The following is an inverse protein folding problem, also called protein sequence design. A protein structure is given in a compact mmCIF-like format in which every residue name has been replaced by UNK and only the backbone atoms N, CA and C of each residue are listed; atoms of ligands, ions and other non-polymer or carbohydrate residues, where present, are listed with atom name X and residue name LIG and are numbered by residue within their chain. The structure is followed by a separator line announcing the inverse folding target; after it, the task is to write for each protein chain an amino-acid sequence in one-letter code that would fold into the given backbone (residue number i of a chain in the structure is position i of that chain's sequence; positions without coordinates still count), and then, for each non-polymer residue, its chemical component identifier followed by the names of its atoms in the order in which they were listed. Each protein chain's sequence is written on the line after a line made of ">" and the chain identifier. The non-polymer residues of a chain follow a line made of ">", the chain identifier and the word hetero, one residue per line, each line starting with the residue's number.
data_IF_774604287729
#
_entry.id   IF_774604287729
#
_cell.length_a   1.000
_cell.length_b   1.000
_cell.length_c   1.000
_cell.angle_alpha   90.00
_cell.angle_beta   90.00
_cell.angle_gamma   90.00
#
_symmetry.space_group_name_H-M   'P 1'
#
loop_
_entity.id
_entity.type
_entity.pdbx_description
1 polymer ?
#
# COMPACT_ATOMS: atom_id res chain seq x y z
N UNK A 1 6.46 18.35 26.35
CA UNK A 1 6.38 16.81 25.57
C UNK A 1 4.91 16.61 25.69
N UNK A 2 4.12 16.29 25.00
CA UNK A 2 2.57 15.71 25.40
C UNK A 2 2.36 14.71 25.22
N UNK A 3 1.39 14.31 26.31
CA UNK A 3 0.98 13.12 26.80
C UNK A 3 0.55 12.03 25.58
N UNK A 4 0.17 11.98 24.73
CA UNK A 4 0.43 10.96 23.59
C UNK A 4 0.24 11.63 22.54
N UNK A 5 0.97 11.17 21.65
CA UNK A 5 1.10 11.35 20.16
C UNK A 5 0.70 10.48 19.13
N UNK A 6 -0.56 11.17 18.43
CA UNK A 6 -1.35 9.71 17.58
C UNK A 6 -0.85 9.61 16.36
N UNK A 7 0.22 8.74 15.95
CA UNK A 7 1.16 8.78 14.41
C UNK A 7 -0.16 8.56 13.40
N UNK A 8 -0.66 9.92 12.54
CA UNK A 8 -1.34 9.71 11.67
C UNK A 8 -0.93 9.70 10.28
N UNK A 9 -1.08 9.24 9.16
CA UNK A 9 -0.60 9.41 7.42
C UNK A 9 -0.89 11.22 7.54
N UNK A 10 0.18 11.84 7.04
CA UNK A 10 0.28 13.12 6.14
C UNK A 10 -0.72 12.95 5.26
N UNK A 11 -1.79 13.95 5.07
CA UNK A 11 -2.69 14.82 5.64
C UNK A 11 -3.93 13.58 6.43
N UNK A 12 -3.94 14.16 7.66
CA UNK A 12 -3.75 14.92 8.52
C UNK A 12 -2.18 15.17 9.47
N UNK A 13 -1.36 14.36 9.52
CA UNK A 13 -0.17 14.10 10.38
C UNK A 13 -0.66 13.67 11.46
N UNK A 14 0.42 14.36 12.57
CA UNK A 14 0.76 13.75 13.71
C UNK A 14 -0.20 14.66 14.63
N UNK A 15 -1.28 14.12 15.15
CA UNK A 15 -2.32 14.85 16.14
C UNK A 15 -1.69 14.55 17.64
N UNK A 16 -1.82 15.75 18.68
CA UNK A 16 -1.44 15.42 19.94
C UNK A 16 -2.99 15.09 20.44
N UNK A 17 -2.73 14.17 21.57
CA UNK A 17 -3.96 14.19 22.49
C UNK A 17 -3.46 14.56 24.00
N UNK A 18 -3.77 15.90 24.67
CA UNK A 18 -3.32 16.21 26.07
C UNK A 18 -4.45 15.88 26.69
N UNK A 19 -3.87 15.49 28.10
CA UNK A 19 -4.67 14.68 28.84
C UNK A 19 -5.03 15.59 30.58
N UNK A 20 -4.17 16.72 30.62
CA UNK A 20 -4.22 17.04 31.74
C UNK A 20 -5.03 17.96 31.95
N UNK A 21 -6.07 17.84 32.61
CA UNK A 21 -7.67 18.35 33.22
C UNK A 21 -6.96 18.92 34.26
N UNK A 22 -8.22 20.26 34.49
CA UNK A 22 -8.20 21.04 36.15
C UNK A 22 -9.55 20.29 36.79
N UNK A 23 -8.82 18.65 36.96
CA UNK A 23 -9.78 17.98 37.93
C UNK A 23 -10.39 19.05 39.53
N UNK A 24 -9.84 19.40 39.56
CA UNK A 24 -9.89 20.32 41.36
C UNK A 24 -10.86 21.23 40.79
N UNK A 25 -11.24 21.43 39.93
CA UNK A 25 -12.00 22.97 39.63
C UNK A 25 -13.55 22.68 39.59
N UNK A 26 -13.23 21.48 38.78
CA UNK A 26 -14.76 20.80 38.31
C UNK A 26 -14.94 20.22 39.72
N UNK A 27 -14.27 19.52 40.90
CA UNK A 27 -14.95 18.93 41.99
C UNK A 27 -15.33 20.08 43.13
N UNK A 28 -14.62 21.38 42.68
CA UNK A 28 -15.47 22.48 43.17
C UNK A 28 -16.72 22.70 43.15
N UNK A 29 -16.92 22.65 42.12
CA UNK A 29 -18.00 23.42 40.92
C UNK A 29 -19.44 22.22 41.91
N UNK A 30 -19.14 20.89 41.81
CA UNK A 30 -19.57 20.02 42.36
C UNK A 30 -20.25 20.23 43.13
N UNK A 31 -18.92 20.25 44.59
CA UNK A 31 -19.68 20.51 45.97
C UNK A 31 -19.92 21.87 46.21
N UNK A 32 -20.29 23.02 45.31
CA UNK A 32 -20.72 23.80 45.82
C UNK A 32 -21.64 23.87 46.39
N UNK A 33 -21.56 24.65 47.93
CA UNK A 33 -23.13 24.28 48.43
C UNK A 33 -24.27 24.59 48.23
N UNK A 34 -24.47 26.61 47.72
CA UNK A 34 -25.98 26.82 47.30
C UNK A 34 -25.29 27.28 45.52
N UNK A 35 -26.36 27.68 44.96
CA UNK A 35 -26.68 28.40 43.77
C UNK A 35 -25.22 29.50 43.63
N UNK A 36 -25.20 30.80 44.62
CA UNK A 36 -24.18 31.16 44.24
C UNK A 36 -22.64 31.07 44.32
N UNK A 37 -22.41 30.18 45.23
CA UNK A 37 -20.55 29.36 45.05
C UNK A 37 -20.93 28.48 43.83
N UNK A 38 -22.04 28.13 43.34
CA UNK A 38 -21.85 27.40 42.20
C UNK A 38 -21.76 27.92 41.31
N UNK A 39 -22.53 29.37 40.75
CA UNK A 39 -22.06 29.99 39.55
C UNK A 39 -20.60 30.83 39.41
N UNK A 40 -20.18 30.77 40.73
CA UNK A 40 -18.28 31.32 40.92
C UNK A 40 -17.34 30.45 40.71
N UNK A 41 -17.78 29.04 41.25
CA UNK A 41 -16.98 27.61 40.87
C UNK A 41 -17.25 27.40 39.00
N UNK A 42 -18.54 28.09 38.39
CA UNK A 42 -18.64 27.62 36.90
C UNK A 42 -18.18 27.98 36.30
N UNK A 43 -17.75 29.25 36.82
CA UNK A 43 -16.87 30.48 35.76
C UNK A 43 -15.36 30.57 36.30
N UNK A 44 -15.04 29.37 37.36
CA UNK A 44 -13.55 29.42 37.48
C UNK A 44 -13.08 28.42 36.54
N UNK A 45 -14.14 27.33 37.04
CA UNK A 45 -14.27 25.86 35.65
C UNK A 45 -14.00 26.31 34.21
N UNK A 46 -14.69 27.38 33.69
CA UNK A 46 -14.85 27.52 32.77
C UNK A 46 -13.25 28.68 32.04
N UNK A 47 -12.73 29.49 33.04
CA UNK A 47 -11.33 29.83 33.19
C UNK A 47 -10.55 29.03 32.60
N UNK A 48 -10.27 27.77 33.81
CA UNK A 48 -9.27 27.40 33.34
C UNK A 48 -9.31 26.53 32.13
N UNK A 49 -10.50 25.80 31.96
CA UNK A 49 -10.54 25.28 30.17
C UNK A 49 -10.08 25.98 29.60
N UNK A 50 -10.57 27.41 29.61
CA UNK A 50 -10.05 28.24 28.15
C UNK A 50 -8.67 28.60 28.09
N UNK A 51 -8.20 28.57 29.22
CA UNK A 51 -6.36 28.65 29.55
C UNK A 51 -5.74 27.81 28.98
N UNK A 52 -6.21 26.59 29.57
CA UNK A 52 -5.88 25.02 28.96
C UNK A 52 -6.18 25.04 27.66
N UNK A 53 -7.27 25.15 26.92
CA UNK A 53 -7.53 25.09 25.49
C UNK A 53 -6.39 26.16 24.54
N UNK A 54 -5.87 27.54 25.13
CA UNK A 54 -5.32 28.20 24.56
C UNK A 54 -3.86 27.70 24.72
N UNK A 55 -3.27 27.20 25.70
CA UNK A 55 -1.91 26.34 26.32
C UNK A 55 -1.96 25.47 24.84
N UNK A 56 -3.19 24.06 24.77
CA UNK A 56 -2.52 23.52 24.26
C UNK A 56 -2.50 23.91 22.85
N UNK A 57 -3.36 24.56 22.01
CA UNK A 57 -3.31 25.20 20.78
C UNK A 57 -1.65 26.08 20.52
N UNK A 58 -1.35 26.65 21.52
CA UNK A 58 -0.18 27.40 21.07
C UNK A 58 1.28 26.64 21.17
N UNK A 59 1.20 25.26 22.08
CA UNK A 59 2.17 24.21 22.10
C UNK A 59 2.24 23.11 21.34
N UNK A 60 1.23 22.97 20.78
CA UNK A 60 1.22 21.58 19.91
C UNK A 60 0.29 21.79 18.34
N UNK A 61 0.17 22.83 18.37
CA UNK A 61 -0.56 23.18 16.94
C UNK A 61 0.89 23.55 16.22
N UNK A 62 1.24 22.86 15.74
CA UNK A 62 3.02 23.50 14.99
C UNK A 62 2.92 23.13 13.58
N UNK A 63 2.94 23.96 12.78
CA UNK A 63 2.98 24.50 11.43
C UNK A 63 4.00 23.33 10.83
N UNK A 64 3.43 22.52 10.28
CA UNK A 64 4.23 21.45 9.04
C UNK A 64 4.94 20.56 10.41
N UNK A 65 4.62 20.18 11.20
CA UNK A 65 5.28 19.07 12.20
C UNK A 65 4.40 18.61 12.78
N UNK A 66 3.07 18.96 13.02
CA UNK A 66 1.89 18.24 13.28
C UNK A 66 0.73 18.53 12.80
N UNK A 67 -0.41 18.04 13.03
CA UNK A 67 -1.92 18.62 12.39
C UNK A 67 -2.54 19.65 12.94
N UNK A 68 -3.00 20.17 12.36
CA UNK A 68 -3.70 21.60 12.52
C UNK A 68 -4.63 21.48 13.70
N UNK A 69 -4.61 20.45 14.24
CA UNK A 69 -5.78 19.96 15.45
C UNK A 69 -5.09 19.49 16.12
N UNK A 70 -5.58 19.55 17.47
CA UNK A 70 -5.27 18.71 18.75
C UNK A 70 -6.26 18.07 19.58
N UNK A 71 -6.48 17.40 20.89
CA UNK A 71 -7.31 16.57 21.11
C UNK A 71 -7.05 17.27 22.75
N UNK A 72 -8.03 17.67 23.54
CA UNK A 72 -7.88 17.92 24.71
C UNK A 72 -9.11 16.60 25.62
N UNK A 73 -8.24 15.85 26.13
CA UNK A 73 -8.96 14.64 26.98
C UNK A 73 -9.41 15.26 27.83
N UNK A 74 -10.80 14.58 28.43
CA UNK A 74 -11.49 15.01 29.90
C UNK A 74 -11.72 13.75 29.62
N UNK A 75 -11.11 13.48 31.50
CA UNK A 75 -11.57 11.84 32.13
C UNK A 75 -12.87 11.44 32.65
N UNK A 76 -14.40 12.03 32.26
CA UNK A 76 -15.40 11.68 32.14
C UNK A 76 -16.16 12.83 31.23
N UNK A 77 -17.47 11.65 31.14
CA UNK A 77 -18.83 11.66 30.06
C UNK A 77 -19.26 12.55 31.25
N UNK A 78 -19.07 13.27 32.49
CA UNK A 78 -19.68 13.72 33.39
C UNK A 78 -19.33 15.46 33.18
N UNK A 79 -18.19 15.40 33.45
CA UNK A 79 -17.16 16.61 32.99
C UNK A 79 -17.77 17.09 31.38
N UNK A 80 -17.35 16.13 30.48
CA UNK A 80 -17.84 16.49 29.17
C UNK A 80 -19.18 16.87 28.96
N UNK A 81 -19.85 16.20 29.02
CA UNK A 81 -21.75 16.81 29.47
C UNK A 81 -21.45 18.16 29.83
N UNK A 82 -21.15 18.27 31.53
CA UNK A 82 -21.01 19.72 31.84
C UNK A 82 -20.51 20.59 31.06
N UNK A 83 -19.64 20.54 29.95
CA UNK A 83 -18.63 21.30 28.78
C UNK A 83 -19.47 22.16 28.24
N UNK A 84 -20.32 20.95 27.80
CA UNK A 84 -21.18 21.16 26.50
C UNK A 84 -22.74 21.39 26.54
N UNK A 85 -23.09 21.34 27.86
CA UNK A 85 -24.70 21.79 28.66
C UNK A 85 -24.87 23.10 29.21
N UNK A 86 -23.03 23.36 29.92
CA UNK A 86 -23.68 24.79 30.58
C UNK A 86 -22.46 25.76 29.99
N UNK A 87 -21.65 25.41 29.15
CA UNK A 87 -20.27 26.36 28.81
C UNK A 87 -20.27 26.48 27.05
N UNK A 88 -21.08 26.96 26.33
CA UNK A 88 -21.22 27.24 25.16
C UNK A 88 -20.15 27.91 24.66
N UNK A 89 -19.85 28.70 25.45
CA UNK A 89 -18.18 29.97 24.83
C UNK A 89 -17.49 28.92 24.55
N UNK A 90 -16.88 28.07 26.01
CA UNK A 90 -15.83 27.19 26.17
C UNK A 90 -15.93 26.22 24.16
N UNK A 91 -16.96 25.74 24.03
CA UNK A 91 -17.27 24.84 22.96
C UNK A 91 -17.06 25.69 21.92
N UNK A 92 -17.30 26.91 21.99
CA UNK A 92 -17.08 27.41 20.57
C UNK A 92 -15.53 27.95 20.69
N UNK A 93 -15.09 28.41 21.76
CA UNK A 93 -13.64 28.96 21.85
C UNK A 93 -12.26 27.51 21.46
N UNK A 94 -12.71 26.12 21.45
CA UNK A 94 -12.54 24.68 21.02
C UNK A 94 -12.47 25.16 19.49
N UNK A 95 -13.50 25.25 19.37
CA UNK A 95 -13.42 24.75 18.11
C UNK A 95 -12.90 26.00 17.06
N UNK A 96 -12.51 27.15 17.45
CA UNK A 96 -11.65 28.51 17.10
C UNK A 96 -10.20 27.69 16.91
N UNK A 97 -9.81 27.39 18.30
CA UNK A 97 -8.54 27.19 18.56
C UNK A 97 -8.11 25.85 18.21
N UNK A 98 -9.01 25.00 17.28
CA UNK A 98 -8.51 23.66 16.91
C UNK A 98 -8.39 22.55 17.55
N UNK A 99 -8.80 22.91 18.97
CA UNK A 99 -8.23 21.67 20.24
C UNK A 99 -9.59 21.40 20.99
N UNK A 100 -10.07 20.23 20.50
CA UNK A 100 -11.16 19.28 20.59
C UNK A 100 -11.46 18.83 21.52
N UNK A 101 -12.04 18.88 22.29
CA UNK A 101 -12.97 17.99 23.64
C UNK A 101 -13.40 16.95 23.28
N UNK A 102 -12.78 15.84 24.00
CA UNK A 102 -13.10 14.42 23.59
C UNK A 102 -13.14 13.57 25.37
N UNK A 103 -14.36 13.18 25.34
CA UNK A 103 -14.53 12.15 26.19
C UNK A 103 -13.99 10.50 25.92
N UNK A 104 -13.84 9.65 27.13
CA UNK A 104 -13.51 8.28 26.70
C UNK A 104 -14.24 8.03 25.74
N UNK A 105 -15.72 7.53 25.73
CA UNK A 105 -16.72 7.29 24.41
C UNK A 105 -16.11 8.12 23.11
N UNK A 106 -16.40 9.50 23.14
CA UNK A 106 -15.82 9.66 22.09
C UNK A 106 -14.47 10.01 21.41
N UNK A 107 -13.40 9.87 22.14
CA UNK A 107 -12.62 9.37 21.84
C UNK A 107 -12.08 8.02 21.01
N UNK A 108 -12.83 7.01 22.02
CA UNK A 108 -12.83 5.74 20.98
C UNK A 108 -13.23 6.03 20.05
N UNK A 109 -14.82 6.09 19.67
CA UNK A 109 -15.46 6.55 18.50
C UNK A 109 -14.74 7.35 17.62
N UNK A 110 -13.69 7.89 17.98
CA UNK A 110 -13.12 9.00 17.24
C UNK A 110 -11.78 8.02 16.44
N UNK A 111 -11.16 7.16 17.49
CA UNK A 111 -10.39 6.42 16.55
C UNK A 111 -10.62 4.78 16.07
N UNK A 112 -11.65 4.47 16.70
CA UNK A 112 -12.12 3.59 15.17
C UNK A 112 -12.56 3.66 14.09
N UNK A 113 -13.23 5.05 14.15
CA UNK A 113 -13.31 6.05 13.31
C UNK A 113 -12.26 5.99 12.23
N UNK A 114 -11.04 6.24 12.58
CA UNK A 114 -10.10 6.96 12.39
C UNK A 114 -9.24 5.71 11.41
N UNK A 115 -9.20 4.60 12.56
CA UNK A 115 -8.57 3.04 12.12
C UNK A 115 -9.25 2.54 10.64
N UNK A 116 -10.68 2.47 10.35
CA UNK A 116 -11.17 2.46 9.18
C UNK A 116 -11.10 3.19 8.37
N UNK A 117 -10.87 4.44 8.15
CA UNK A 117 -10.42 5.49 7.38
C UNK A 117 -8.76 4.84 6.58
N UNK A 118 -8.11 4.44 7.66
CA UNK A 118 -6.74 4.15 7.74
C UNK A 118 -6.44 2.89 6.63
N UNK A 119 -7.54 1.74 7.46
CA UNK A 119 -7.20 0.67 6.48
C UNK A 119 -7.79 0.54 5.24
N UNK A 120 -8.79 1.27 5.07
CA UNK A 120 -9.02 1.64 3.01
C UNK A 120 -8.36 2.26 2.84
N UNK A 121 -7.47 3.09 3.03
CA UNK A 121 -6.23 3.99 2.19
C UNK A 121 -5.13 3.42 2.04
N UNK A 122 -4.46 2.27 3.11
CA UNK A 122 -4.12 1.49 3.21
C UNK A 122 -3.87 0.36 2.18
N UNK A 123 -5.61 -0.48 2.05
CA UNK A 123 -5.68 -0.87 0.95
C UNK A 123 -5.62 -0.68 -0.44
N UNK A 124 -6.11 0.49 -0.58
CA UNK A 124 -5.94 1.40 -2.09
C UNK A 124 -4.45 1.24 -2.84
N UNK A 125 -3.77 1.99 -1.14
CA UNK A 125 -2.55 1.63 -1.44
C UNK A 125 -1.85 0.47 -2.60
N UNK A 126 -2.00 -0.95 -1.70
CA UNK A 126 -1.49 -2.23 -2.04
C UNK A 126 -2.22 -2.08 -3.16
N UNK A 127 -3.40 -2.05 -3.60
CA UNK A 127 -4.29 -2.62 -4.77
C UNK A 127 -3.41 -1.98 -5.95
N UNK A 128 -3.13 -0.31 -5.63
CA UNK A 128 -2.41 0.15 -6.92
C UNK A 128 -0.45 -0.44 -7.31
N UNK A 129 -0.14 -1.02 -5.98
CA UNK A 129 1.49 -1.70 -6.13
C UNK A 129 0.82 -3.10 -6.89
N UNK A 130 0.05 -3.19 -6.27
CA UNK A 130 -0.35 -5.28 -7.23
C UNK A 130 -0.98 -4.53 -8.41
N UNK A 131 -1.98 -3.90 -9.18
CA UNK A 131 -2.02 -3.74 -9.92
C UNK A 131 -0.31 -3.00 -11.75
N UNK A 132 0.40 -2.47 -10.81
CA UNK A 132 1.35 -2.37 -11.34
C UNK A 132 1.95 -3.30 -12.02
N UNK A 133 2.16 -4.03 -10.71
CA UNK A 133 2.92 -5.94 -10.98
C UNK A 133 2.27 -6.54 -11.77
N UNK A 134 0.95 -6.54 -12.10
CA UNK A 134 0.22 -7.14 -12.78
C UNK A 134 0.59 -6.84 -14.41
N UNK A 135 0.44 -5.42 -14.47
CA UNK A 135 0.92 -4.73 -16.16
C UNK A 135 2.28 -5.13 -16.54
N UNK A 136 3.10 -5.04 -15.16
CA UNK A 136 4.33 -5.80 -15.69
C UNK A 136 4.53 -7.15 -16.08
N UNK A 137 4.18 -8.12 -15.08
CA UNK A 137 3.80 -9.58 -15.88
C UNK A 137 3.40 -9.66 -16.88
N UNK A 138 2.80 -9.13 -16.89
CA UNK A 138 1.76 -8.94 -18.79
C UNK A 138 2.93 -8.41 -20.06
N UNK A 139 3.85 -7.66 -19.43
CA UNK A 139 4.79 -6.87 -20.24
C UNK A 139 5.66 -8.26 -20.45
N UNK A 140 6.27 -9.22 -19.18
CA UNK A 140 6.86 -10.35 -19.65
C UNK A 140 6.38 -11.20 -20.30
N UNK A 141 5.47 -11.65 -20.17
CA UNK A 141 4.31 -12.72 -20.83
C UNK A 141 4.33 -12.20 -22.48
N UNK A 142 4.15 -11.14 -22.90
CA UNK A 142 4.41 -10.70 -23.93
C UNK A 142 5.77 -10.91 -24.77
N UNK A 143 6.92 -10.59 -23.99
CA UNK A 143 7.62 -10.72 -24.06
C UNK A 143 8.21 -12.30 -24.58
N UNK A 144 7.98 -13.25 -23.66
CA UNK A 144 7.93 -14.33 -23.88
C UNK A 144 7.30 -15.54 -25.03
N UNK A 145 5.80 -14.32 -25.08
CA UNK A 145 5.13 -15.09 -26.33
C UNK A 145 6.21 -14.62 -27.38
N UNK A 146 6.77 -13.65 -28.06
CA UNK A 146 7.49 -13.36 -29.06
C UNK A 146 8.59 -14.58 -29.19
N UNK A 147 9.35 -14.60 -27.86
CA UNK A 147 10.27 -15.45 -28.02
C UNK A 147 10.23 -16.98 -28.49
N UNK A 148 9.18 -17.45 -28.17
CA UNK A 148 8.49 -18.59 -28.42
C UNK A 148 7.64 -18.55 -30.24
N UNK A 149 7.75 -17.24 -30.74
CA UNK A 149 7.25 -17.75 -31.79
C UNK A 149 8.42 -17.71 -32.83
N UNK A 150 9.97 -17.04 -32.10
CA UNK A 150 10.66 -16.86 -33.38
C UNK A 150 11.63 -18.46 -32.99
N UNK A 151 11.63 -18.81 -31.75
CA UNK A 151 11.84 -20.38 -31.59
C UNK A 151 11.24 -21.51 -32.57
N UNK A 152 9.62 -21.36 -32.79
CA UNK A 152 8.96 -22.01 -33.90
C UNK A 152 9.34 -21.88 -35.05
N UNK A 153 9.98 -20.62 -35.53
CA UNK A 153 10.23 -19.85 -36.69
C UNK A 153 11.45 -20.85 -36.96
N UNK A 154 12.66 -20.72 -36.00
CA UNK A 154 14.09 -21.49 -35.55
C UNK A 154 13.43 -22.82 -36.40
N UNK A 155 12.95 -23.50 -34.97
CA UNK A 155 12.65 -25.04 -35.31
C UNK A 155 12.25 -25.27 -37.10
N UNK A 156 11.43 -24.60 -37.31
CA UNK A 156 10.82 -24.89 -38.88
C UNK A 156 11.76 -24.74 -39.98
N UNK A 157 12.70 -23.72 -39.60
CA UNK A 157 13.99 -23.90 -41.02
C UNK A 157 14.93 -24.99 -40.69
N UNK A 158 15.24 -25.49 -39.42
CA UNK A 158 15.92 -26.52 -39.17
C UNK A 158 15.45 -28.04 -39.48
N UNK A 159 14.12 -28.03 -39.78
CA UNK A 159 13.20 -29.13 -40.30
C UNK A 159 13.62 -29.15 -41.98
N UNK A 160 13.40 -27.53 -42.52
CA UNK A 160 13.81 -27.31 -43.94
C UNK A 160 15.14 -28.00 -43.83
N UNK A 161 16.22 -27.10 -43.36
CA UNK A 161 17.47 -28.09 -43.50
C UNK A 161 17.95 -29.57 -43.89
N UNK A 162 17.31 -29.90 -42.44
CA UNK A 162 17.62 -31.59 -42.64
C UNK A 162 16.87 -31.85 -43.75
N UNK A 163 15.83 -31.85 -44.26
CA UNK A 163 15.19 -32.37 -45.61
C UNK A 163 16.23 -32.18 -46.84
N UNK A 164 16.64 -31.06 -46.57
CA UNK A 164 17.84 -30.50 -47.72
C UNK A 164 19.02 -31.93 -47.57
N UNK A 165 19.87 -31.98 -46.57
CA UNK A 165 20.98 -32.82 -46.05
C UNK A 165 20.33 -34.05 -46.24
N UNK A 166 19.02 -35.00 -46.51
CA UNK A 166 18.54 -36.23 -46.82
C UNK A 166 18.62 -36.11 -48.30
N UNK A 167 18.17 -35.34 -48.89
CA UNK A 167 17.81 -35.12 -50.39
C UNK A 167 19.45 -35.46 -50.95
N UNK A 168 20.38 -34.58 -49.77
CA UNK A 168 22.01 -34.93 -50.43
C UNK A 168 22.17 -36.11 -50.45
N UNK A 169 22.25 -36.75 -49.15
CA UNK A 169 22.40 -38.27 -49.01
C UNK A 169 21.71 -39.14 -49.78
N UNK A 170 20.43 -39.23 -50.36
CA UNK A 170 20.19 -40.03 -51.26
C UNK A 170 20.71 -40.44 -52.18
N UNK A 171 21.27 -39.02 -52.90
CA UNK A 171 21.86 -38.69 -54.37
C UNK A 171 23.29 -39.26 -54.25
N UNK A 172 23.60 -39.46 -53.10
CA UNK A 172 25.37 -39.78 -52.73
C UNK A 172 25.31 -40.93 -52.73
N UNK A 173 24.02 -41.53 -52.32
CA UNK A 173 23.78 -43.14 -52.05
C UNK A 173 23.50 -43.76 -53.27
N UNK A 174 22.62 -43.10 -54.28
CA UNK A 174 22.23 -43.88 -55.65
C UNK A 174 23.74 -43.33 -56.75
N UNK A 175 24.39 -42.33 -56.54
CA UNK A 175 25.75 -42.40 -56.56
C UNK A 175 26.70 -43.28 -56.95
N UNK A 176 26.71 -43.90 -55.83
CA UNK A 176 27.10 -44.82 -55.12
C UNK A 176 26.75 -46.16 -55.60
N UNK A 177 25.91 -46.59 -56.14
CA UNK A 177 25.42 -47.85 -56.18
C UNK A 177 25.81 -47.87 -57.52
N UNK A 178 25.39 -46.88 -58.25
CA UNK A 178 25.61 -47.21 -59.54
C UNK A 178 27.03 -47.04 -60.00
N UNK A 179 28.41 -46.80 -59.29
CA UNK A 179 29.76 -47.14 -59.64
C UNK A 179 30.19 -48.13 -59.02
N UNK A 180 29.48 -49.26 -58.59
CA UNK A 180 29.27 -50.22 -57.94
C UNK A 180 28.99 -51.43 -58.94
N UNK A 181 28.03 -51.10 -59.59
CA UNK A 181 27.45 -51.57 -60.58
C UNK A 181 28.42 -51.65 -61.49
N UNK A 182 29.13 -50.59 -61.91
CA UNK A 182 29.75 -50.24 -63.22
C UNK A 182 31.16 -50.98 -63.01
N UNK A 183 31.90 -51.36 -62.01
CA UNK A 183 32.40 -52.03 -62.09
C UNK A 183 32.70 -53.76 -61.59
N UNK A 184 31.55 -54.50 -61.66
CA UNK A 184 30.54 -55.10 -61.49
C UNK A 184 30.65 -55.78 -63.05
N UNK A 185 30.03 -54.89 -64.07
CA UNK A 185 30.09 -55.20 -65.42
C UNK A 185 31.38 -55.14 -66.34
N UNK A 186 32.47 -54.45 -65.52
CA UNK A 186 33.58 -54.26 -66.40
C UNK A 186 34.40 -55.70 -65.83
N UNK A 187 34.42 -56.26 -64.44
CA UNK A 187 34.67 -57.50 -64.41
C UNK A 187 33.87 -58.30 -64.93
N UNK A 188 32.83 -58.52 -65.04
CA UNK A 188 32.15 -60.12 -66.05
C UNK A 188 32.62 -59.87 -67.54
N UNK A 189 33.18 -59.12 -67.89
CA UNK A 189 33.40 -58.49 -69.34
C UNK A 189 35.35 -58.84 -69.94
N UNK A 190 35.78 -59.31 -68.57
CA UNK A 190 37.15 -59.69 -68.27
C UNK A 190 37.40 -61.33 -68.42
N UNK A 191 36.22 -61.72 -68.38
CA UNK A 191 36.24 -63.01 -67.84
C UNK A 191 36.32 -64.46 -69.21
N UNK A 192 35.37 -63.13 -70.55
CA UNK A 192 35.04 -64.08 -71.66
C UNK A 192 36.07 -64.20 -72.75
N UNK A 193 37.12 -64.95 -72.58
CA UNK A 193 38.57 -64.32 -73.54
C UNK A 193 38.70 -66.41 -73.96
N UNK A 194 37.90 -67.35 -74.61
CA UNK A 194 38.42 -68.64 -75.02
C UNK A 194 39.93 -68.37 -75.69
N UNK A 195 41.03 -69.30 -75.20
CA UNK A 195 41.87 -69.35 -76.19
C UNK A 195 41.75 -71.05 -77.05
N UNK A 196 41.90 -70.19 -78.38
CA UNK A 196 41.85 -71.73 -79.08
C UNK A 196 43.13 -71.72 -80.13
N UNK A 197 43.71 -73.22 -79.55
CA UNK A 197 44.85 -73.37 -80.65
C UNK A 197 45.89 -72.66 -80.61
#
# INVERSE_FOLDING_TARGET
>A
RADCLLKLPDPPGPTVIDSKFPLESYRRLIEAPDSDARKICRRQFAGDIATHLDAIAQKYIITGETSENALMFVPSESIYSEIHSHHEALVRKSYRSRVYIVSPSTLWATMNTMRAIFRDVHMREQADIIQNEVVRMLEDVGRLDHRIISLERTYSQMGEEFRKVRISTDKIIKRGAGIESLEFDKSAESTDNPTTA
#
